data_IF_595720735110
#
_entry.id   IF_595720735110
#
_cell.length_a   1.000
_cell.length_b   1.000
_cell.length_c   1.000
_cell.angle_alpha   90.00
_cell.angle_beta   90.00
_cell.angle_gamma   90.00
#
_symmetry.space_group_name_H-M   'P 1'
#
loop_
_entity.id
_entity.type
_entity.pdbx_description
1 polymer ?
#
# COMPACT_ATOMS: atom_id res chain seq x y z
N UNK A 1 -9.51 -27.83 -9.50
CA UNK A 1 -9.00 -28.31 -10.02
C UNK A 1 -9.32 -27.64 -11.37
N UNK A 2 -10.19 -27.35 -11.78
CA UNK A 2 -10.39 -26.19 -12.30
C UNK A 2 -9.42 -25.14 -12.97
N UNK A 3 -9.53 -24.13 -11.74
CA UNK A 3 -8.33 -23.14 -11.72
C UNK A 3 -6.96 -23.40 -12.33
N UNK A 4 -6.27 -24.73 -11.24
CA UNK A 4 -5.29 -24.86 -11.56
C UNK A 4 -4.83 -25.33 -13.22
N UNK A 5 -6.34 -26.14 -13.45
CA UNK A 5 -5.85 -26.95 -15.08
C UNK A 5 -6.04 -25.58 -16.29
N UNK A 6 -7.22 -24.41 -15.91
CA UNK A 6 -7.02 -23.00 -16.74
C UNK A 6 -5.96 -22.36 -16.69
N UNK A 7 -4.86 -22.05 -15.41
CA UNK A 7 -3.93 -21.23 -15.80
C UNK A 7 -3.09 -22.37 -15.87
N UNK A 8 -2.30 -23.80 -16.07
CA UNK A 8 -1.56 -24.49 -17.26
C UNK A 8 -2.02 -24.47 -18.59
N UNK A 9 -3.15 -24.00 -19.08
CA UNK A 9 -3.11 -24.14 -20.31
C UNK A 9 -3.29 -22.64 -20.30
N UNK A 10 -3.03 -21.64 -19.80
CA UNK A 10 -2.65 -20.41 -20.44
C UNK A 10 -4.08 -19.73 -20.66
N UNK A 11 -5.09 -20.40 -19.97
CA UNK A 11 -6.63 -19.64 -20.69
C UNK A 11 -6.64 -18.40 -19.55
N UNK A 12 -6.41 -18.39 -18.33
CA UNK A 12 -6.84 -17.31 -17.76
C UNK A 12 -5.29 -16.69 -16.94
N UNK A 13 -4.90 -15.71 -16.38
CA UNK A 13 -4.71 -14.85 -15.27
C UNK A 13 -4.92 -14.88 -14.33
N UNK A 14 -4.11 -15.49 -12.73
CA UNK A 14 -4.67 -15.50 -11.68
C UNK A 14 -3.90 -13.91 -10.73
N UNK A 15 -4.26 -13.34 -10.45
CA UNK A 15 -4.24 -12.06 -9.15
C UNK A 15 -4.21 -12.34 -7.76
N UNK A 16 -3.33 -12.26 -6.92
CA UNK A 16 -3.28 -12.77 -5.62
C UNK A 16 -3.04 -10.86 -5.37
N UNK A 17 -4.11 -10.68 -4.43
CA UNK A 17 -3.90 -9.08 -3.45
C UNK A 17 -3.40 -9.63 -2.22
N UNK A 18 -2.01 -9.30 -1.86
CA UNK A 18 -1.25 -9.73 -0.39
C UNK A 18 -1.71 -8.36 0.21
N UNK A 19 -2.81 -8.72 1.78
CA UNK A 19 -3.39 -8.27 2.75
C UNK A 19 -2.84 -8.51 3.81
N UNK A 20 -2.05 -9.22 4.07
CA UNK A 20 -0.96 -9.19 5.30
C UNK A 20 -0.28 -8.24 6.00
N UNK A 21 -0.51 -8.31 7.36
CA UNK A 21 0.31 -7.23 8.32
C UNK A 21 -0.82 -6.45 8.84
N UNK A 22 -0.48 -6.16 10.40
CA UNK A 22 -1.56 -5.92 10.96
C UNK A 22 -1.86 -4.33 10.96
N UNK A 23 -1.22 -3.78 10.12
CA UNK A 23 -1.49 -2.21 9.74
C UNK A 23 -0.71 -1.22 10.81
N UNK A 24 0.02 -1.97 11.66
CA UNK A 24 0.67 -1.26 13.20
C UNK A 24 1.28 0.01 12.57
N UNK A 25 2.02 0.95 11.24
CA UNK A 25 2.90 2.10 10.96
C UNK A 25 1.66 2.61 10.18
N UNK A 26 0.25 2.23 9.63
CA UNK A 26 -0.97 3.11 9.05
C UNK A 26 -1.94 3.22 10.44
N UNK A 27 -1.73 2.60 11.92
CA UNK A 27 -3.01 3.21 12.25
C UNK A 27 -2.84 4.03 13.06
N UNK A 28 -3.56 4.85 13.65
CA UNK A 28 -5.02 3.63 14.28
C UNK A 28 -6.05 3.59 12.74
N UNK A 29 -5.62 4.28 11.87
CA UNK A 29 -6.81 3.62 10.37
C UNK A 29 -6.99 2.49 10.31
N UNK A 30 -6.38 1.38 9.62
CA UNK A 30 -7.32 0.33 9.59
C UNK A 30 -7.68 -0.04 11.05
N UNK A 31 -7.96 0.13 12.36
CA UNK A 31 -9.01 0.06 13.51
C UNK A 31 -9.97 0.04 13.32
N UNK A 32 -10.25 1.10 12.53
CA UNK A 32 -12.05 1.94 11.64
C UNK A 32 -12.03 0.48 10.27
N UNK A 33 -10.85 0.22 10.07
CA UNK A 33 -11.87 -1.16 8.45
C UNK A 33 -11.56 -2.61 9.33
N UNK A 34 -12.25 -2.73 10.49
CA UNK A 34 -11.71 -4.28 11.10
C UNK A 34 -10.03 -4.81 10.90
N UNK A 35 -9.37 -3.70 11.19
CA UNK A 35 -7.99 -4.26 10.51
C UNK A 35 -7.57 -4.50 9.30
N UNK A 36 -8.28 -4.11 8.28
CA UNK A 36 -7.93 -4.27 6.82
C UNK A 36 -7.31 -3.10 6.78
N UNK A 37 -5.51 -3.36 6.50
CA UNK A 37 -5.01 -1.94 6.25
C UNK A 37 -5.00 -1.99 4.63
N UNK A 38 -5.44 -3.07 3.79
CA UNK A 38 -5.85 -1.93 2.02
C UNK A 38 -7.84 -1.86 2.32
N UNK A 39 -8.10 -2.06 3.38
CA UNK A 39 -9.67 -1.36 3.16
C UNK A 39 -9.61 0.13 4.10
N UNK A 40 -8.65 0.87 3.56
CA UNK A 40 -8.55 2.36 4.13
C UNK A 40 -8.62 3.18 2.45
N UNK A 41 -10.06 3.78 2.87
CA UNK A 41 -10.56 4.89 1.54
C UNK A 41 -9.51 5.66 1.35
N UNK A 42 -9.72 6.03 0.36
CA UNK A 42 -8.82 6.91 -0.44
C UNK A 42 -9.92 8.01 -0.83
N UNK A 43 -9.33 9.45 -0.78
CA UNK A 43 -10.24 10.85 -0.84
C UNK A 43 -11.14 10.76 -2.09
N UNK A 44 -11.79 9.79 -2.68
CA UNK A 44 -12.20 9.19 -3.87
C UNK A 44 -13.61 8.57 -3.86
N UNK A 45 -14.37 8.55 -4.14
CA UNK A 45 -15.48 7.66 -4.89
C UNK A 45 -15.68 6.67 -6.03
N UNK A 46 -15.72 5.65 -6.22
CA UNK A 46 -16.28 4.80 -7.00
C UNK A 46 -18.08 4.82 -8.07
N UNK A 47 -18.21 5.37 -8.82
CA UNK A 47 -19.47 4.80 -9.02
C UNK A 47 -19.80 3.61 -9.62
N UNK A 48 -20.35 2.43 -9.75
CA UNK A 48 -21.03 1.59 -10.18
C UNK A 48 -21.72 1.52 -11.61
N UNK A 49 -21.73 0.42 -12.42
CA UNK A 49 -22.33 0.68 -13.48
C UNK A 49 -24.18 1.46 -12.92
N UNK A 50 -24.91 0.17 -11.69
CA UNK A 50 -25.62 0.37 -11.52
C UNK A 50 -26.38 1.75 -10.72
N UNK A 51 -25.20 2.88 -11.01
CA UNK A 51 -25.48 4.06 -10.25
C UNK A 51 -24.91 4.27 -8.76
N UNK A 52 -24.91 3.34 -8.55
CA UNK A 52 -24.19 3.33 -6.56
C UNK A 52 -23.08 4.12 -6.59
N UNK A 53 -22.78 4.75 -5.35
CA UNK A 53 -21.14 5.32 -5.24
C UNK A 53 -20.68 4.70 -4.06
N UNK A 54 -19.48 4.41 -4.08
CA UNK A 54 -18.70 3.70 -2.88
C UNK A 54 -17.56 4.72 -3.05
N UNK A 55 -16.93 4.67 -1.63
CA UNK A 55 -15.31 5.21 -1.25
C UNK A 55 -14.47 3.98 -1.88
N UNK A 56 -13.84 4.29 -2.55
CA UNK A 56 -12.81 3.72 -3.36
C UNK A 56 -11.47 3.56 -2.31
N UNK A 57 -11.45 2.51 -2.42
CA UNK A 57 -10.26 1.69 -0.92
C UNK A 57 -8.58 2.00 -1.92
N UNK A 58 -8.04 1.63 -1.08
CA UNK A 58 -6.34 1.56 -2.01
C UNK A 58 -6.51 0.08 -2.31
N UNK A 59 -7.27 -0.97 -2.11
CA UNK A 59 -7.24 -1.93 -2.74
C UNK A 59 -8.32 -2.25 -3.75
N UNK A 60 -9.22 -1.38 -3.88
CA UNK A 60 -9.80 -1.66 -5.38
C UNK A 60 -8.88 -0.77 -6.38
N UNK A 61 -8.19 0.31 -5.73
CA UNK A 61 -6.90 1.21 -6.89
C UNK A 61 -5.64 0.34 -7.10
N UNK A 62 -5.23 -0.34 -6.08
CA UNK A 62 -4.27 -1.21 -6.74
C UNK A 62 -5.18 -2.58 -7.66
N UNK A 63 -6.27 -2.75 -7.35
CA UNK A 63 -7.06 -3.74 -8.48
C UNK A 63 -6.84 -2.61 -9.59
N UNK A 64 -7.74 -2.23 -10.06
CA UNK A 64 -7.58 -1.12 -10.99
C UNK A 64 -6.04 -0.84 -11.91
N UNK A 65 -5.19 -0.20 -11.07
CA UNK A 65 -3.91 -0.20 -11.87
C UNK A 65 -3.27 -1.67 -12.13
N UNK A 66 -3.44 -2.50 -11.25
CA UNK A 66 -2.62 -3.53 -11.72
C UNK A 66 -3.40 -4.86 -12.70
N UNK A 67 -4.77 -4.67 -13.07
CA UNK A 67 -5.88 -4.97 -14.08
C UNK A 67 -4.82 -5.27 -15.46
N UNK A 68 -4.00 -3.86 -15.53
CA UNK A 68 -3.85 -3.75 -17.07
C UNK A 68 -2.69 -4.60 -17.33
N UNK A 69 -2.12 -5.30 -16.47
CA UNK A 69 -1.15 -6.50 -16.99
C UNK A 69 -1.93 -7.82 -17.30
N UNK A 70 -2.65 -7.92 -17.06
CA UNK A 70 -3.77 -9.36 -17.29
C UNK A 70 -4.02 -9.88 -18.02
N UNK A 71 -3.97 -9.08 -19.44
CA UNK A 71 -3.84 -9.68 -20.97
C UNK A 71 -2.49 -10.33 -21.03
N UNK A 72 -1.50 -9.93 -20.51
CA UNK A 72 -0.23 -10.22 -20.86
C UNK A 72 -0.20 -11.23 -19.98
N UNK A 73 -0.59 -11.57 -18.83
CA UNK A 73 0.00 -12.19 -17.88
C UNK A 73 -0.73 -13.94 -17.85
N UNK A 74 -1.46 -14.28 -18.72
CA UNK A 74 -2.50 -15.13 -19.12
C UNK A 74 -0.80 -16.40 -18.72
N UNK A 75 -1.73 -17.75 -17.71
CA UNK A 75 -0.80 -18.69 -17.92
C UNK A 75 0.20 -18.59 -16.24
N UNK A 76 -0.36 -17.77 -15.60
CA UNK A 76 0.58 -17.03 -14.51
C UNK A 76 -0.25 -16.63 -13.34
N UNK A 77 0.17 -16.76 -12.12
CA UNK A 77 -0.15 -16.44 -10.94
C UNK A 77 0.34 -14.73 -10.65
N UNK A 78 -0.11 -13.84 -10.09
CA UNK A 78 0.39 -12.43 -9.81
C UNK A 78 0.53 -12.43 -8.86
N UNK A 79 1.75 -12.18 -7.85
CA UNK A 79 1.88 -11.12 -6.68
C UNK A 79 1.74 -9.74 -6.24
N UNK A 80 0.63 -8.96 -5.63
CA UNK A 80 0.80 -7.50 -5.93
C UNK A 80 0.62 -7.23 -4.06
N UNK A 81 1.19 -5.71 -3.88
CA UNK A 81 1.16 -5.60 -2.52
C UNK A 81 -0.50 -4.90 -2.46
N UNK A 82 -1.09 -4.67 -1.73
CA UNK A 82 -2.45 -4.49 -1.28
C UNK A 82 -2.54 -3.01 -0.80
N UNK A 83 -1.09 -2.59 -0.90
CA UNK A 83 -1.47 -1.13 -0.11
C UNK A 83 -0.42 -0.31 -0.43
N UNK A 84 -0.02 -0.55 -2.20
CA UNK A 84 0.93 0.50 -3.06
C UNK A 84 0.23 0.50 -4.36
N UNK A 85 -0.09 2.00 -4.26
CA UNK A 85 -0.37 2.54 -5.71
C UNK A 85 1.01 2.54 -6.23
N UNK A 86 0.70 2.10 -7.98
CA UNK A 86 2.02 2.80 -8.60
C UNK A 86 1.12 3.23 -10.75
N UNK A 87 1.63 4.36 -10.92
CA UNK A 87 1.10 4.57 -12.42
C UNK A 87 2.44 4.82 -13.22
N UNK A 88 2.18 3.11 -14.42
CA UNK A 88 3.48 2.70 -15.03
C UNK A 88 3.12 4.43 -16.11
N UNK A 89 4.51 4.66 -16.65
CA UNK A 89 4.84 5.71 -17.09
C UNK A 89 5.01 4.84 -19.09
N UNK A 90 5.08 3.57 -18.87
CA UNK A 90 5.45 2.52 -19.95
C UNK A 90 4.48 1.95 -20.14
N UNK A 91 4.02 1.42 -21.90
CA UNK A 91 3.01 0.61 -22.13
C UNK A 91 3.43 -1.59 -21.29
N UNK A 92 2.10 -1.18 -20.64
CA UNK A 92 2.22 -2.33 -19.58
C UNK A 92 1.34 -3.83 -20.58
N UNK A 93 1.40 -3.80 -22.34
CA UNK A 93 0.86 -5.01 -22.29
C UNK A 93 2.24 -5.13 -23.19
N UNK A 94 2.64 -6.55 -22.69
CA UNK A 94 3.93 -7.51 -23.01
C UNK A 94 3.98 -8.96 -22.90
N UNK A 95 4.95 -9.42 -23.64
CA UNK A 95 5.18 -10.94 -23.25
C UNK A 95 5.88 -11.45 -22.71
N UNK A 96 5.44 -12.34 -21.43
CA UNK A 96 6.31 -12.78 -20.87
C UNK A 96 7.17 -14.02 -21.31
N UNK A 97 8.92 -13.08 -21.53
CA UNK A 97 9.71 -14.25 -21.30
C UNK A 97 10.34 -15.03 -20.54
N UNK A 98 10.29 -14.82 -19.35
CA UNK A 98 10.93 -15.66 -18.06
C UNK A 98 9.61 -16.25 -17.45
N UNK A 99 9.95 -17.65 -16.73
CA UNK A 99 9.14 -17.88 -15.79
C UNK A 99 8.36 -17.60 -14.14
N UNK A 100 9.63 -16.19 -13.99
CA UNK A 100 9.01 -15.11 -13.14
C UNK A 100 8.95 -13.73 -13.92
N UNK A 101 9.19 -12.63 -12.98
CA UNK A 101 9.16 -11.27 -13.88
C UNK A 101 8.88 -10.53 -11.98
N UNK A 102 9.45 -9.40 -12.34
CA UNK A 102 9.10 -8.67 -10.74
C UNK A 102 8.49 -7.64 -11.64
N UNK A 103 7.90 -6.42 -11.31
CA UNK A 103 7.46 -5.26 -11.21
C UNK A 103 8.47 -3.72 -11.12
N UNK A 104 9.32 -3.53 -11.89
CA UNK A 104 10.41 -2.55 -11.01
C UNK A 104 10.38 -1.35 -11.87
N UNK A 105 11.31 -0.12 -11.40
CA UNK A 105 11.15 0.93 -11.77
C UNK A 105 12.18 1.09 -12.29
N UNK A 106 12.86 0.61 -13.61
CA UNK A 106 14.21 0.69 -14.27
C UNK A 106 14.38 1.85 -15.14
N UNK A 107 15.92 2.08 -15.08
CA UNK A 107 17.27 2.96 -15.31
C UNK A 107 18.92 2.72 -15.12
N UNK A 108 19.02 3.60 -15.86
CA UNK A 108 20.46 3.26 -15.89
C UNK A 108 21.11 3.00 -14.21
N UNK A 109 22.17 2.19 -14.20
CA UNK A 109 23.19 2.31 -13.02
C UNK A 109 23.56 3.80 -12.78
N UNK A 110 22.92 4.70 -11.29
CA UNK A 110 23.23 5.91 -11.06
C UNK A 110 24.30 5.89 -9.96
N UNK A 111 25.12 6.78 -9.91
CA UNK A 111 26.22 7.19 -9.43
C UNK A 111 26.41 7.09 -8.04
N UNK A 112 27.37 7.09 -7.26
CA UNK A 112 27.08 6.58 -6.04
C UNK A 112 26.53 8.14 -5.14
N UNK A 113 26.71 8.84 -5.70
CA UNK A 113 26.52 10.17 -4.57
C UNK A 113 24.68 9.97 -4.71
N UNK A 114 24.11 9.79 -6.11
CA UNK A 114 22.87 9.58 -6.35
C UNK A 114 22.23 8.55 -5.75
N UNK A 115 22.73 7.48 -5.67
CA UNK A 115 22.55 6.24 -5.12
C UNK A 115 22.29 6.06 -3.87
N UNK A 116 22.96 6.80 -3.20
CA UNK A 116 22.75 7.06 -1.53
C UNK A 116 21.86 8.30 -1.65
N UNK A 117 21.82 9.90 -2.36
CA UNK A 117 20.84 10.61 -2.14
C UNK A 117 19.15 9.85 -2.35
N UNK A 118 19.06 8.94 -3.10
CA UNK A 118 18.13 8.66 -3.59
C UNK A 118 17.88 7.24 -2.72
N UNK A 119 18.47 6.63 -2.29
CA UNK A 119 18.17 5.93 -0.73
C UNK A 119 18.17 4.59 -1.66
N UNK A 120 18.71 4.52 -2.52
CA UNK A 120 18.45 3.31 -3.16
C UNK A 120 18.66 1.64 -2.08
N UNK A 121 19.52 1.74 -1.27
CA UNK A 121 20.42 0.76 -0.27
C UNK A 121 19.01 0.06 0.63
N UNK A 122 17.67 1.26 0.55
CA UNK A 122 16.48 0.76 1.50
C UNK A 122 15.73 -0.17 0.59
N UNK A 123 15.65 -0.41 -0.15
CA UNK A 123 14.88 -1.39 -1.33
C UNK A 123 15.75 -2.62 -2.20
N UNK A 124 15.18 -3.35 -2.37
CA UNK A 124 15.50 -4.37 -2.79
C UNK A 124 15.79 -3.74 -4.52
N UNK A 125 16.62 -4.24 -5.08
CA UNK A 125 16.95 -3.86 -6.83
C UNK A 125 16.97 -5.07 -7.64
N UNK A 126 16.28 -4.35 -8.60
CA UNK A 126 16.40 -5.30 -9.42
C UNK A 126 17.51 -5.21 -10.67
N UNK A 127 18.28 -5.96 -11.46
CA UNK A 127 19.64 -5.25 -11.65
C UNK A 127 19.25 -6.72 -13.39
N UNK A 128 19.02 -6.12 -14.56
CA UNK A 128 19.06 -6.48 -15.60
C UNK A 128 20.58 -6.77 -16.57
N UNK A 129 20.72 -7.91 -17.15
CA UNK A 129 21.83 -7.93 -18.02
C UNK A 129 21.19 -7.59 -18.99
N UNK A 130 22.53 -7.52 -20.46
CA UNK A 130 22.38 -7.36 -21.22
C UNK A 130 21.56 -8.36 -22.37
N UNK A 131 21.02 -9.15 -21.54
CA UNK A 131 20.18 -10.77 -22.51
C UNK A 131 19.23 -10.93 -21.65
N UNK A 132 18.62 -9.43 -20.88
CA UNK A 132 17.55 -9.53 -20.13
C UNK A 132 17.06 -10.48 -19.32
N UNK A 133 18.05 -10.64 -18.81
CA UNK A 133 18.35 -12.29 -17.61
C UNK A 133 18.11 -10.99 -15.97
N UNK A 134 17.40 -10.95 -15.60
CA UNK A 134 17.75 -10.40 -13.99
C UNK A 134 18.35 -11.01 -12.88
N UNK A 135 18.80 -10.39 -12.04
CA UNK A 135 19.28 -10.52 -10.51
C UNK A 135 18.45 -9.57 -9.34
N UNK A 136 17.99 -10.28 -8.63
CA UNK A 136 17.41 -9.87 -6.83
C UNK A 136 18.92 -9.33 -6.20
N UNK A 137 18.77 -8.47 -6.21
CA UNK A 137 19.57 -8.06 -4.82
C UNK A 137 18.83 -7.40 -3.71
N UNK A 138 18.77 -7.53 -2.02
CA UNK A 138 18.03 -6.67 -1.15
C UNK A 138 18.57 -5.97 -0.80
N UNK A 139 18.39 -4.59 -0.45
CA UNK A 139 19.12 -3.83 0.75
C UNK A 139 20.34 -3.80 0.96
N UNK A 140 20.93 -3.20 -0.64
CA UNK A 140 22.58 -3.39 -0.30
C UNK A 140 23.66 -2.18 -0.87
N UNK A 141 24.77 -1.99 0.05
CA UNK A 141 25.65 -0.66 -0.54
C UNK A 141 25.75 -0.15 -1.82
N UNK A 142 26.29 0.59 -2.16
CA UNK A 142 26.40 0.74 -4.05
C UNK A 142 27.54 0.07 -4.33
N UNK A 143 29.03 -0.03 -3.36
CA UNK A 143 29.87 -0.52 -3.75
C UNK A 143 29.49 -2.71 -3.86
N UNK A 144 28.80 -2.55 -3.39
CA UNK A 144 28.31 -4.18 -3.22
C UNK A 144 27.23 -4.52 -4.92
N UNK A 145 26.57 -3.84 -4.88
CA UNK A 145 25.34 -3.50 -6.41
C UNK A 145 26.34 -3.86 -7.23
N UNK A 146 27.94 -2.79 -7.61
CA UNK A 146 28.55 -2.72 -8.73
C UNK A 146 29.32 -4.14 -8.57
N UNK A 147 29.63 -4.57 -7.77
CA UNK A 147 30.30 -6.09 -7.64
C UNK A 147 30.16 -6.85 -7.96
N UNK A 148 28.69 -7.12 -8.11
CA UNK A 148 27.90 -8.26 -8.32
C UNK A 148 27.48 -8.50 -9.84
N UNK A 149 28.06 -7.46 -10.59
CA UNK A 149 28.79 -7.24 -12.62
C UNK A 149 27.66 -6.28 -12.98
N UNK A 150 28.12 -6.11 -14.03
CA UNK A 150 27.97 -4.65 -14.88
C UNK A 150 26.51 -5.08 -15.67
N UNK A 151 25.43 -4.34 -15.11
CA UNK A 151 24.26 -4.48 -15.06
C UNK A 151 23.90 -3.16 -16.45
N UNK A 152 23.01 -3.41 -17.44
CA UNK A 152 22.60 -2.49 -18.65
C UNK A 152 21.29 -1.77 -17.42
N UNK A 153 20.67 -2.28 -16.55
CA UNK A 153 19.50 -1.47 -16.31
C UNK A 153 19.24 -1.91 -14.46
N UNK A 154 19.23 -0.95 -13.92
CA UNK A 154 18.78 -1.22 -12.51
C UNK A 154 17.93 -0.55 -12.12
N UNK A 155 17.42 -1.07 -11.25
CA UNK A 155 15.43 -0.21 -10.52
C UNK A 155 15.30 -0.79 -9.16
N UNK A 156 14.27 -0.21 -8.83
CA UNK A 156 13.81 -0.23 -7.45
C UNK A 156 12.46 -1.15 -7.67
N UNK A 157 12.48 -2.64 -6.96
CA UNK A 157 11.22 -3.58 -6.99
C UNK A 157 10.54 -2.72 -6.10
N UNK A 158 9.21 -2.88 -6.89
CA UNK A 158 7.72 -2.19 -5.88
C UNK A 158 7.29 -3.75 -6.08
N UNK A 159 8.03 -4.91 -5.65
CA UNK A 159 7.73 -6.64 -4.92
C UNK A 159 6.28 -7.10 -5.42
N UNK A 160 6.27 -6.54 -6.39
CA UNK A 160 4.86 -7.45 -7.46
C UNK A 160 5.61 -8.02 -8.04
N UNK A 161 5.00 -9.46 -8.50
CA UNK A 161 5.76 -10.07 -9.35
C UNK A 161 4.64 -11.21 -9.95
N UNK A 162 5.13 -12.00 -10.88
CA UNK A 162 4.18 -12.52 -11.45
C UNK A 162 5.23 -13.63 -11.63
N UNK A 163 4.37 -15.31 -11.59
CA UNK A 163 5.08 -16.50 -11.61
C UNK A 163 3.93 -17.24 -12.64
N UNK A 164 4.48 -18.32 -13.88
CA UNK A 164 3.74 -19.34 -15.03
C UNK A 164 3.87 -20.30 -14.10
N UNK A 165 2.37 -20.92 -14.38
CA UNK A 165 1.77 -22.22 -13.91
C UNK A 165 3.31 -23.39 -13.55
N UNK A 166 4.25 -23.37 -14.30
CA UNK A 166 5.02 -24.18 -14.11
C UNK A 166 5.87 -24.40 -12.74
N UNK A 167 6.65 -23.18 -12.77
CA UNK A 167 7.22 -22.86 -11.69
C UNK A 167 6.81 -22.40 -10.51
N UNK A 168 5.48 -22.00 -10.81
CA UNK A 168 4.54 -22.40 -9.29
C UNK A 168 4.38 -23.99 -8.80
N UNK A 169 3.89 -25.10 -9.64
CA UNK A 169 3.85 -26.24 -10.01
C UNK A 169 5.40 -26.83 -9.27
N UNK A 170 6.24 -26.10 -9.37
CA UNK A 170 7.66 -26.98 -8.77
C UNK A 170 7.89 -26.09 -7.81
N UNK A 171 7.46 -24.83 -7.43
CA UNK A 171 7.63 -24.15 -5.79
C UNK A 171 6.63 -25.13 -5.35
N UNK A 172 5.51 -25.52 -5.35
CA UNK A 172 4.24 -25.94 -4.57
C UNK A 172 4.58 -27.42 -4.15
N UNK A 173 5.51 -28.09 -5.11
CA UNK A 173 6.36 -29.48 -4.90
C UNK A 173 7.03 -29.51 -3.78
N UNK A 174 8.36 -28.55 -3.95
CA UNK A 174 9.56 -28.10 -3.35
C UNK A 174 9.28 -28.04 -1.91
N UNK A 175 8.06 -27.32 -1.70
CA UNK A 175 7.83 -26.58 -0.26
C UNK A 175 6.39 -27.40 0.34
N UNK A 176 5.88 -28.51 -0.24
CA UNK A 176 5.13 -29.52 0.22
C UNK A 176 5.08 -29.91 1.37
N UNK A 177 6.02 -29.88 2.46
CA UNK A 177 5.91 -30.17 3.61
C UNK A 177 5.71 -28.58 4.18
N UNK A 178 6.15 -27.63 4.26
CA UNK A 178 5.98 -26.61 5.01
C UNK A 178 5.03 -26.14 4.66
N UNK A 179 4.08 -25.99 3.63
CA UNK A 179 2.33 -25.84 2.82
C UNK A 179 1.40 -26.24 4.07
N UNK A 180 1.70 -27.96 4.10
CA UNK A 180 1.18 -29.20 4.93
C UNK A 180 1.43 -28.78 6.31
N UNK A 181 2.15 -28.19 6.59
CA UNK A 181 2.06 -27.75 8.48
C UNK A 181 1.95 -26.55 8.92
N UNK A 182 2.42 -25.96 7.85
CA UNK A 182 2.09 -24.23 8.30
C UNK A 182 2.95 -23.74 9.31
N UNK A 183 3.96 -24.41 9.20
CA UNK A 183 4.70 -24.14 10.60
C UNK A 183 6.10 -23.26 10.09
N UNK A 184 6.21 -22.94 9.19
CA UNK A 184 7.51 -22.37 8.46
C UNK A 184 7.15 -20.57 8.20
N UNK A 185 7.67 -19.79 8.11
CA UNK A 185 7.83 -18.61 7.67
C UNK A 185 9.03 -17.89 7.22
N UNK A 186 8.56 -18.43 5.87
CA UNK A 186 9.93 -17.98 4.70
C UNK A 186 9.78 -16.43 4.52
N UNK A 187 10.45 -15.64 3.87
CA UNK A 187 10.45 -14.70 3.02
C UNK A 187 11.15 -14.60 1.56
N UNK A 188 10.29 -13.79 0.82
CA UNK A 188 10.65 -14.18 -0.84
C UNK A 188 12.12 -13.71 -1.26
N UNK A 189 12.65 -12.48 -0.30
CA UNK A 189 13.68 -12.12 -1.33
C UNK A 189 14.52 -12.94 -0.90
N UNK A 190 15.10 -12.82 0.09
CA UNK A 190 16.41 -13.79 0.66
C UNK A 190 15.95 -15.41 0.72
N UNK A 191 14.42 -15.89 0.26
CA UNK A 191 14.51 -17.81 0.24
C UNK A 191 14.08 -17.50 -0.97
N UNK A 192 13.79 -17.14 -1.79
CA UNK A 192 13.72 -17.76 -3.53
C UNK A 192 14.25 -16.54 -4.17
N UNK A 193 14.14 -14.90 -4.63
CA UNK A 193 14.84 -14.54 -5.53
C UNK A 193 16.17 -14.43 -5.22
N UNK A 194 16.66 -13.92 -4.38
CA UNK A 194 18.69 -14.49 -4.28
C UNK A 194 18.90 -15.58 -4.59
N UNK A 195 18.20 -16.93 -4.12
CA UNK A 195 18.67 -18.58 -4.49
C UNK A 195 18.79 -18.75 -5.97
N UNK A 196 17.19 -18.10 -6.54
CA UNK A 196 16.83 -18.31 -7.75
C UNK A 196 18.02 -17.82 -8.80
N UNK A 197 18.93 -16.07 -8.48
CA UNK A 197 19.20 -15.84 -9.09
C UNK A 197 20.98 -15.29 -9.32
N UNK A 198 21.33 -15.66 -7.81
CA UNK A 198 22.82 -16.01 -7.41
C UNK A 198 23.53 -17.34 -7.95
N UNK A 199 24.87 -17.15 -7.54
CA UNK A 199 25.57 -18.30 -7.74
C UNK A 199 25.28 -18.43 -6.01
N UNK A 200 25.79 -19.69 -6.00
CA UNK A 200 26.12 -20.23 -4.40
C UNK A 200 26.73 -19.38 -3.73
N UNK A 201 28.08 -19.18 -4.20
CA UNK A 201 29.35 -18.31 -3.10
C UNK A 201 28.43 -17.34 -2.44
N UNK A 202 28.02 -16.13 -3.50
CA UNK A 202 27.57 -15.29 -3.54
C UNK A 202 26.43 -14.86 -2.45
N UNK A 203 25.33 -15.64 -2.95
CA UNK A 203 24.10 -15.98 -1.91
C UNK A 203 24.53 -16.39 -0.60
N UNK A 204 25.54 -17.48 0.01
CA UNK A 204 25.37 -17.66 0.78
C UNK A 204 26.38 -16.91 2.05
N UNK A 205 27.30 -15.74 1.00
CA UNK A 205 28.04 -15.12 1.93
C UNK A 205 27.15 -13.82 2.44
N UNK A 206 25.83 -13.21 1.24
CA UNK A 206 24.72 -12.51 1.69
C UNK A 206 23.78 -13.22 3.02
N UNK A 207 23.17 -14.29 3.17
CA UNK A 207 22.68 -14.57 3.66
C UNK A 207 23.72 -14.62 5.32
N UNK A 208 24.43 -14.65 5.28
CA UNK A 208 25.58 -15.22 6.59
C UNK A 208 25.98 -13.65 7.34
N UNK A 209 26.33 -12.88 6.15
CA UNK A 209 26.30 -11.36 6.51
C UNK A 209 24.87 -10.69 7.01
N UNK A 210 24.00 -11.38 6.60
CA UNK A 210 22.55 -10.59 7.32
C UNK A 210 22.10 -11.33 8.71
N UNK A 211 22.45 -13.02 8.74
CA UNK A 211 22.26 -13.55 9.35
C UNK A 211 20.68 -14.26 9.29
N UNK A 212 20.71 -14.29 8.18
CA UNK A 212 19.34 -15.16 7.35
C UNK A 212 19.44 -16.69 7.93
N UNK A 213 20.39 -17.08 7.88
CA UNK A 213 21.09 -18.79 7.96
C UNK A 213 21.79 -18.32 9.22
N UNK A 214 22.01 -19.45 10.09
CA UNK A 214 23.12 -20.14 11.31
C UNK A 214 23.96 -20.26 10.92
N UNK A 215 24.18 -20.51 9.75
CA UNK A 215 25.83 -21.52 9.11
C UNK A 215 25.61 -21.64 7.31
N UNK A 216 26.95 -21.78 7.09
CA UNK A 216 26.77 -22.15 5.32
C UNK A 216 26.27 -23.62 5.08
N UNK A 217 26.23 -24.37 5.82
CA UNK A 217 25.57 -25.33 5.18
C UNK A 217 24.32 -25.37 5.03
N UNK A 218 23.28 -24.26 5.99
CA UNK A 218 22.50 -24.36 5.56
C UNK A 218 22.08 -23.26 4.61
N UNK A 219 22.61 -22.52 4.38
CA UNK A 219 22.41 -21.54 2.89
C UNK A 219 22.39 -22.29 2.15
N UNK A 220 23.45 -23.35 2.00
CA UNK A 220 23.81 -23.81 0.96
C UNK A 220 23.10 -24.76 0.48
N UNK A 221 22.16 -25.92 1.81
CA UNK A 221 20.92 -27.12 1.38
C UNK A 221 19.79 -26.17 0.89
N UNK A 222 19.60 -24.75 1.48
CA UNK A 222 18.53 -23.97 0.83
C UNK A 222 18.61 -24.16 -0.25
N UNK A 223 19.68 -22.96 -1.00
CA UNK A 223 20.42 -22.59 -2.72
C UNK A 223 20.11 -24.14 -3.33
N UNK A 224 20.27 -25.11 -3.03
CA UNK A 224 20.42 -26.25 -3.56
C UNK A 224 18.72 -26.77 -4.03
N UNK A 225 18.14 -26.55 -2.59
CA UNK A 225 16.67 -26.78 -2.74
C UNK A 225 16.08 -26.09 -3.95
N UNK A 226 16.45 -24.77 -4.15
CA UNK A 226 16.22 -23.58 -5.14
C UNK A 226 16.79 -24.10 -6.55
N UNK A 227 17.77 -24.61 -6.57
CA UNK A 227 18.75 -25.07 -7.65
C UNK A 227 17.61 -26.27 -8.52
N UNK A 228 17.33 -27.34 -7.41
CA UNK A 228 16.20 -28.71 -8.07
C UNK A 228 15.10 -28.03 -8.42
N UNK A 229 14.72 -27.00 -7.96
CA UNK A 229 12.89 -25.99 -8.51
C UNK A 229 13.74 -25.54 -9.94
N UNK A 230 15.04 -25.19 -10.13
CA UNK A 230 15.56 -24.98 -11.12
C UNK A 230 15.53 -25.65 -12.52
N UNK A 231 16.20 -26.97 -11.86
CA UNK A 231 15.92 -28.20 -12.78
C UNK A 231 15.06 -28.91 -13.24
N UNK A 232 13.92 -28.98 -12.63
CA UNK A 232 12.60 -29.39 -12.63
C UNK A 232 11.93 -28.68 -13.79
N UNK A 233 12.43 -27.50 -14.07
CA UNK A 233 11.98 -26.81 -15.48
C UNK A 233 12.74 -26.87 -16.59
N UNK A 234 13.78 -27.62 -16.54
CA UNK A 234 14.75 -27.93 -17.89
C UNK A 234 14.03 -28.11 -18.71
N UNK A 235 12.95 -29.01 -18.50
CA UNK A 235 12.56 -30.04 -19.30
C UNK A 235 11.48 -28.58 -20.83
N UNK A 236 10.75 -27.83 -19.74
CA UNK A 236 9.84 -26.35 -20.47
C UNK A 236 10.76 -25.43 -20.84
N UNK A 237 12.14 -25.01 -20.42
CA UNK A 237 12.67 -23.86 -20.64
C UNK A 237 14.53 -24.12 -20.54
N UNK A 238 14.83 -24.79 -21.62
CA UNK A 238 15.47 -24.74 -22.18
C UNK A 238 17.24 -24.01 -22.14
N UNK A 239 16.21 -22.45 -22.73
CA UNK A 239 17.36 -21.69 -22.44
C UNK A 239 17.42 -20.79 -21.89
N UNK A 240 16.98 -21.66 -20.28
CA UNK A 240 17.39 -21.40 -19.01
C UNK A 240 16.67 -19.53 -18.32
N UNK A 241 15.68 -18.86 -18.85
CA UNK A 241 15.11 -17.99 -18.86
C UNK A 241 13.82 -18.31 -17.82
N UNK A 242 14.54 -18.28 -16.58
CA UNK A 242 14.15 -18.32 -15.33
C UNK A 242 13.17 -17.02 -14.55
N UNK A 243 13.86 -15.95 -14.76
CA UNK A 243 13.93 -14.74 -14.11
C UNK A 243 14.11 -13.17 -14.66
N UNK A 244 13.42 -12.77 -14.89
CA UNK A 244 13.11 -11.11 -15.86
C UNK A 244 12.85 -9.97 -14.55
N UNK A 245 12.75 -8.67 -15.30
CA UNK A 245 12.02 -7.91 -15.10
C UNK A 245 10.58 -6.92 -16.04
N UNK A 246 9.84 -6.70 -15.18
CA UNK A 246 9.11 -5.33 -15.88
C UNK A 246 9.11 -4.16 -15.74
N UNK A 247 9.24 -3.37 -16.78
CA UNK A 247 10.00 -2.25 -16.67
C UNK A 247 8.52 -1.34 -16.38
N UNK A 248 8.18 -0.60 -15.50
CA UNK A 248 6.99 0.03 -15.36
C UNK A 248 7.42 1.81 -15.54
N UNK A 249 8.54 2.12 -15.90
CA UNK A 249 9.13 3.55 -16.24
C UNK A 249 10.25 3.74 -15.20
N UNK A 250 10.91 4.76 -15.35
CA UNK A 250 12.25 5.17 -14.39
C UNK A 250 11.46 5.96 -13.26
N UNK A 251 11.96 6.18 -12.44
CA UNK A 251 11.44 6.78 -10.87
C UNK A 251 10.87 8.41 -11.16
N UNK A 252 11.46 8.95 -12.31
CA UNK A 252 11.16 10.28 -12.29
C UNK A 252 9.63 10.42 -12.84
N UNK A 253 8.99 9.77 -13.81
CA UNK A 253 8.05 9.26 -15.07
C UNK A 253 6.98 8.44 -14.43
N UNK A 254 7.27 7.55 -13.66
CA UNK A 254 6.28 6.11 -12.75
C UNK A 254 6.25 6.85 -10.96
N UNK A 255 5.05 7.31 -11.29
CA UNK A 255 4.43 8.03 -9.86
C UNK A 255 4.67 6.47 -8.90
N UNK A 256 4.67 6.48 -7.85
CA UNK A 256 4.73 6.00 -6.99
C UNK A 256 4.24 6.04 -5.35
N UNK A 257 2.76 5.59 -5.00
CA UNK A 257 2.09 6.13 -3.61
C UNK A 257 1.65 5.08 -2.97
N UNK A 258 2.82 4.71 -1.66
CA UNK A 258 2.51 3.69 -0.81
C UNK A 258 2.11 4.02 -0.01
N UNK A 259 0.66 3.43 0.92
CA UNK A 259 -0.19 3.96 1.66
C UNK A 259 0.10 3.03 3.24
N UNK A 260 1.32 2.60 3.12
CA UNK A 260 1.46 1.49 4.07
C UNK A 260 2.17 2.16 5.81
N UNK A 261 2.00 3.11 5.83
CA UNK A 261 2.16 4.53 6.70
C UNK A 261 1.63 5.60 6.77
N UNK A 262 0.66 5.86 7.84
CA UNK A 262 -0.13 7.64 8.31
C UNK A 262 0.75 8.55 7.93
N UNK A 263 1.82 9.07 7.75
CA UNK A 263 2.41 10.35 7.12
C UNK A 263 2.73 9.82 5.56
N UNK A 264 2.85 8.74 4.88
CA UNK A 264 2.57 8.69 3.23
C UNK A 264 1.13 8.65 2.99
N UNK A 265 0.39 7.92 3.73
CA UNK A 265 -1.22 8.75 3.54
C UNK A 265 -1.72 9.70 3.31
N UNK A 266 -0.96 10.85 4.45
CA UNK A 266 -1.22 12.39 4.14
C UNK A 266 -0.40 12.46 3.24
N UNK A 267 0.83 12.55 2.78
CA UNK A 267 1.66 13.10 1.96
C UNK A 267 1.11 13.12 1.06
N UNK A 268 0.74 11.57 0.44
CA UNK A 268 0.57 11.31 -0.65
C UNK A 268 -1.11 11.73 -1.33
N UNK A 269 -1.82 11.63 -0.58
CA UNK A 269 -3.18 12.00 -1.12
C UNK A 269 -3.29 13.99 -0.96
N UNK A 270 -2.04 14.46 0.07
CA UNK A 270 -1.74 16.13 -0.69
C UNK A 270 -1.59 16.04 -1.68
N UNK A 271 -0.50 15.31 -2.39
CA UNK A 271 -0.22 15.49 -3.92
C UNK A 271 -1.18 16.19 -4.89
N UNK A 272 -2.40 15.82 -4.51
CA UNK A 272 -3.68 16.22 -5.26
C UNK A 272 -3.18 17.67 -5.92
N UNK A 273 -2.93 18.67 -4.69
CA UNK A 273 -3.14 19.92 -4.49
C UNK A 273 -1.65 20.61 -4.91
N UNK A 274 -0.27 19.65 -5.43
CA UNK A 274 0.63 20.14 -5.51
C UNK A 274 0.70 20.36 -7.06
N UNK A 275 1.23 22.08 -7.43
CA UNK A 275 1.42 22.60 -8.49
C UNK A 275 2.41 23.16 -8.53
N UNK A 276 3.42 23.53 -8.00
CA UNK A 276 4.56 24.73 -8.03
C UNK A 276 5.39 24.19 -9.08
N UNK A 277 6.03 23.13 -9.67
CA UNK A 277 6.50 22.76 -10.55
C UNK A 277 5.93 22.02 -11.77
N UNK A 278 6.62 21.91 -12.71
CA UNK A 278 5.70 21.20 -14.21
C UNK A 278 5.48 19.74 -13.57
N UNK A 279 6.96 19.15 -13.10
CA UNK A 279 6.55 17.62 -12.42
C UNK A 279 5.73 17.25 -11.69
N UNK A 280 5.29 18.66 -10.60
CA UNK A 280 4.47 18.47 -9.55
C UNK A 280 3.18 18.41 -10.32
N UNK A 281 2.77 19.41 -11.11
CA UNK A 281 1.40 19.52 -11.59
C UNK A 281 1.03 18.15 -12.45
N UNK A 282 2.12 17.47 -13.50
CA UNK A 282 1.92 15.91 -14.04
C UNK A 282 1.74 15.24 -12.63
N UNK A 283 1.95 15.04 -11.05
CA UNK A 283 1.46 14.04 -10.43
C UNK A 283 0.18 14.36 -10.15
N UNK A 284 -0.29 15.48 -9.63
CA UNK A 284 -1.30 16.26 -9.44
C UNK A 284 -2.46 15.67 -10.44
N UNK A 285 -1.99 16.15 -11.95
CA UNK A 285 -3.43 15.43 -12.72
C UNK A 285 -3.67 13.93 -13.08
N UNK A 286 -1.98 13.06 -13.23
CA UNK A 286 -2.05 11.74 -13.54
C UNK A 286 -3.02 11.30 -11.91
N UNK A 287 -2.59 11.39 -10.55
CA UNK A 287 -3.50 11.40 -9.83
C UNK A 287 -4.94 11.59 -9.59
N UNK A 288 -5.32 12.72 -9.82
CA UNK A 288 -6.82 13.12 -10.25
C UNK A 288 -7.47 12.41 -11.41
N UNK A 289 -7.05 12.44 -12.30
CA UNK A 289 -7.36 11.42 -13.61
C UNK A 289 -7.63 9.82 -13.22
N UNK A 290 -6.69 9.01 -12.19
CA UNK A 290 -6.24 7.73 -11.81
C UNK A 290 -7.64 7.83 -11.12
N UNK A 291 -7.88 8.92 -9.72
CA UNK A 291 -9.02 8.72 -9.16
C UNK A 291 -9.82 9.30 -9.44
N UNK A 292 -10.10 9.77 -10.67
CA UNK A 292 -11.86 10.32 -10.99
C UNK A 292 -12.20 11.92 -10.60
N UNK A 293 -11.14 11.93 -10.00
CA UNK A 293 -11.39 13.72 -9.60
C UNK A 293 -11.24 14.74 -10.54
N UNK A 294 -11.35 14.52 -12.20
CA UNK A 294 -11.35 15.85 -13.23
C UNK A 294 -12.59 16.25 -13.21
N UNK A 295 -13.60 15.99 -12.58
CA UNK A 295 -14.81 17.26 -12.53
C UNK A 295 -14.72 17.83 -11.05
N UNK A 296 -15.31 19.17 -11.54
CA UNK A 296 -15.34 19.53 -9.59
C UNK A 296 -16.67 18.52 -9.11
N UNK A 297 -15.76 18.19 -7.88
CA UNK A 297 -16.60 17.43 -7.06
C UNK A 297 -17.99 18.28 -6.59
N UNK A 298 -18.85 16.96 -5.70
CA UNK A 298 -19.93 17.45 -4.88
C UNK A 298 -20.03 18.56 -4.35
N UNK A 299 -20.22 19.56 -4.14
CA UNK A 299 -20.20 20.51 -2.94
C UNK A 299 -22.02 21.09 -2.65
N UNK A 300 -22.49 21.14 -1.87
CA UNK A 300 -23.68 21.62 -1.30
C UNK A 300 -23.56 22.57 -0.11
N UNK A 301 -24.12 23.14 -0.55
CA UNK A 301 -24.06 25.19 1.24
C UNK A 301 -22.54 25.54 0.57
N UNK A 302 -22.26 26.45 1.30
CA UNK A 302 -21.76 27.88 0.85
C UNK A 302 -20.72 27.14 1.44
N UNK A 303 -19.15 26.45 0.63
CA UNK A 303 -18.08 26.40 0.77
C UNK A 303 -17.02 27.22 0.39
N UNK A 304 -16.58 27.75 0.83
CA UNK A 304 -14.66 28.71 0.04
C UNK A 304 -13.81 27.75 -0.03
N UNK A 305 -13.38 26.87 -1.23
CA UNK A 305 -12.84 26.02 -0.85
C UNK A 305 -11.18 26.76 -1.92
N UNK A 306 -10.06 27.35 -1.05
CA UNK A 306 -9.53 27.51 -2.13
C UNK A 306 -7.69 26.53 -1.79
N UNK A 307 -7.54 25.84 -3.28
CA UNK A 307 -6.82 24.99 -3.43
C UNK A 307 -6.83 23.47 -2.95
N UNK A 308 -7.89 23.26 -3.08
CA UNK A 308 -8.94 21.80 -2.77
C UNK A 308 -9.16 20.74 -3.77
N UNK A 309 -8.97 19.77 -3.29
CA UNK A 309 -9.68 18.17 -3.70
C UNK A 309 -11.14 18.11 -3.06
N UNK A 310 -11.93 18.14 -3.61
CA UNK A 310 -12.88 18.32 -3.42
C UNK A 310 -13.93 17.19 -3.49
N UNK A 311 -14.73 16.30 -2.89
CA UNK A 311 -15.49 15.21 -3.48
C UNK A 311 -16.75 15.11 -2.36
N UNK A 312 -17.86 14.93 -2.83
CA UNK A 312 -19.00 14.54 -1.97
C UNK A 312 -19.21 15.74 -0.60
N UNK A 313 -19.25 16.63 -0.10
CA UNK A 313 -18.91 17.79 0.54
C UNK A 313 -20.47 18.44 1.04
N UNK A 314 -21.00 18.16 2.12
CA UNK A 314 -22.16 19.12 2.24
C UNK A 314 -21.94 19.94 3.49
N UNK A 315 -21.99 21.62 3.74
CA UNK A 315 -22.02 21.86 4.32
C UNK A 315 -23.03 22.59 5.13
N UNK A 316 -23.59 23.03 5.98
CA UNK A 316 -24.86 23.91 5.88
C UNK A 316 -24.77 25.54 6.14
N UNK A 317 -23.25 25.90 6.66
CA UNK A 317 -23.34 27.69 7.01
C UNK A 317 -21.83 27.81 6.39
N UNK A 318 -21.54 29.20 5.99
CA UNK A 318 -20.19 29.58 5.66
C UNK A 318 -18.96 28.72 6.20
N UNK A 319 -18.86 28.31 5.18
CA UNK A 319 -16.89 27.50 5.19
C UNK A 319 -16.07 27.48 4.55
N UNK A 320 -14.93 27.57 5.28
CA UNK A 320 -13.40 27.63 4.88
C UNK A 320 -12.67 26.23 4.76
N UNK A 321 -12.49 26.62 3.36
CA UNK A 321 -11.45 25.60 3.35
C UNK A 321 -9.79 25.40 2.44
N UNK A 322 -8.60 25.54 3.05
CA UNK A 322 -7.72 25.99 1.86
C UNK A 322 -6.53 25.11 2.00
N UNK A 323 -5.72 24.26 0.96
CA UNK A 323 -4.99 23.14 0.69
C UNK A 323 -5.06 22.05 1.28
N UNK A 324 -6.72 21.60 1.31
CA UNK A 324 -6.83 20.41 2.08
C UNK A 324 -7.75 19.41 0.89
N UNK A 325 -8.07 18.36 1.33
CA UNK A 325 -8.47 17.15 0.92
C UNK A 325 -9.86 17.12 1.48
N UNK A 326 -11.26 16.84 1.10
CA UNK A 326 -12.40 16.47 1.77
C UNK A 326 -13.25 15.62 1.05
N UNK A 327 -13.26 14.54 0.92
CA UNK A 327 -13.80 13.58 0.26
C UNK A 327 -14.97 12.95 1.33
N UNK A 328 -16.45 13.04 1.02
CA UNK A 328 -17.75 12.44 2.00
C UNK A 328 -17.52 13.06 3.09
N UNK A 329 -17.39 14.54 3.14
CA UNK A 329 -17.63 15.37 4.56
C UNK A 329 -18.98 16.06 4.64
N UNK A 330 -19.64 15.39 5.78
CA UNK A 330 -21.00 16.49 6.20
C UNK A 330 -20.61 17.14 7.66
N UNK A 331 -20.80 18.80 7.52
CA UNK A 331 -20.37 18.98 8.51
C UNK A 331 -21.67 20.24 8.59
N UNK A 332 -22.22 21.04 10.03
CA UNK A 332 -22.72 22.86 10.14
C UNK A 332 -21.72 23.77 9.42
N UNK A 333 -21.04 23.61 9.60
CA UNK A 333 -19.31 24.59 9.45
C UNK A 333 -18.05 23.78 9.58
N UNK A 334 -17.33 24.58 8.52
CA UNK A 334 -15.78 24.11 8.05
C UNK A 334 -14.78 25.56 8.63
N UNK A 335 -13.85 24.90 8.93
CA UNK A 335 -12.69 26.42 9.09
C UNK A 335 -11.25 24.72 8.97
N UNK A 336 -10.47 24.71 7.73
CA UNK A 336 -9.93 23.94 7.77
C UNK A 336 -9.17 24.24 6.57
N UNK A 337 -7.46 23.36 7.37
CA UNK A 337 -6.09 24.32 6.09
C UNK A 337 -5.60 22.80 6.26
N UNK A 338 -4.58 22.87 5.17
CA UNK A 338 -3.64 21.90 5.02
C UNK A 338 -4.16 20.39 5.38
N UNK A 339 -5.20 19.96 5.61
CA UNK A 339 -5.80 18.76 6.60
C UNK A 339 -6.52 17.98 5.21
N UNK A 340 -6.34 16.42 5.72
CA UNK A 340 -7.72 15.62 5.04
C UNK A 340 -8.75 15.36 5.59
N UNK A 341 -10.11 15.25 5.26
CA UNK A 341 -10.98 14.61 5.67
C UNK A 341 -11.46 13.58 5.12
N UNK A 342 -11.83 12.34 5.37
CA UNK A 342 -12.35 11.15 4.27
C UNK A 342 -13.37 10.87 5.47
N UNK A 343 -14.86 10.53 5.10
CA UNK A 343 -16.04 10.04 5.24
C UNK A 343 -16.20 10.64 6.97
N UNK A 344 -16.35 11.68 7.17
CA UNK A 344 -16.38 12.97 8.16
C UNK A 344 -17.63 13.41 8.31
N UNK A 345 -18.47 12.76 10.00
CA UNK A 345 -19.67 13.70 9.68
C UNK A 345 -19.20 14.49 11.47
N UNK A 346 -19.86 15.33 11.39
CA UNK A 346 -19.37 16.41 12.52
C UNK A 346 -20.22 17.64 12.87
N UNK A 347 -20.52 18.31 14.03
CA UNK A 347 -21.18 19.25 14.37
C UNK A 347 -20.42 20.70 13.40
N UNK A 348 -19.72 20.98 14.11
CA UNK A 348 -18.71 22.07 13.36
C UNK A 348 -17.18 21.34 13.13
N UNK A 349 -16.26 21.81 12.28
CA UNK A 349 -14.92 20.93 12.14
C UNK A 349 -14.01 22.41 12.14
N UNK A 350 -12.95 22.81 12.99
CA UNK A 350 -12.01 23.48 13.14
C UNK A 350 -10.57 22.54 13.25
N UNK A 351 -9.61 22.70 12.47
CA UNK A 351 -8.26 21.88 12.97
C UNK A 351 -7.42 22.63 11.15
N UNK A 352 -5.84 23.07 11.49
CA UNK A 352 -4.81 22.70 11.21
C UNK A 352 -3.84 21.80 10.57
N UNK A 353 -3.36 20.88 9.44
CA UNK A 353 -2.38 20.05 9.12
C UNK A 353 -3.25 18.17 9.89
N UNK A 354 -4.42 17.99 9.98
CA UNK A 354 -4.93 17.22 10.55
C UNK A 354 -5.07 15.86 9.61
N UNK A 355 -5.29 14.75 10.55
CA UNK A 355 -6.10 13.99 9.69
C UNK A 355 -7.29 13.45 10.13
N UNK A 356 -8.83 13.25 9.30
CA UNK A 356 -9.63 13.16 10.30
C UNK A 356 -10.63 12.07 9.13
N UNK A 357 -10.43 10.63 10.01
CA UNK A 357 -10.96 9.59 9.01
C UNK A 357 -12.03 9.04 9.75
N UNK A 358 -13.41 8.29 8.92
CA UNK A 358 -14.41 7.46 9.37
C UNK A 358 -14.80 7.84 10.89
N UNK A 359 -15.14 9.42 10.51
CA UNK A 359 -15.70 10.13 12.36
C UNK A 359 -17.47 9.73 11.94
N UNK A 360 -18.04 10.22 12.35
CA UNK A 360 -19.21 10.14 13.04
C UNK A 360 -19.99 10.65 14.00
N UNK A 361 -20.12 11.84 14.61
CA UNK A 361 -20.24 12.62 15.92
C UNK A 361 -21.24 14.01 15.46
N UNK A 362 -22.09 13.93 16.28
CA UNK A 362 -23.17 14.99 16.11
C UNK A 362 -22.29 16.66 17.06
N UNK A 363 -21.24 16.28 17.43
CA UNK A 363 -20.55 17.38 18.40
C UNK A 363 -19.74 18.29 17.69
N UNK A 364 -18.78 19.38 17.97
CA UNK A 364 -18.01 19.99 17.27
C UNK A 364 -16.42 19.41 17.47
N UNK A 365 -16.19 19.36 16.60
CA UNK A 365 -14.61 19.39 16.49
C UNK A 365 -13.52 20.23 16.70
N UNK A 366 -12.83 20.47 17.53
CA UNK A 366 -11.60 21.26 16.85
C UNK A 366 -10.43 20.45 18.01
N UNK A 367 -9.68 20.43 16.65
CA UNK A 367 -8.19 19.93 16.46
C UNK A 367 -7.18 20.75 17.17
N UNK A 368 -5.87 20.51 17.57
CA UNK A 368 -4.97 21.21 17.40
C UNK A 368 -3.97 21.10 16.41
N UNK A 369 -2.94 21.71 15.66
CA UNK A 369 -2.32 21.33 15.02
C UNK A 369 -1.08 19.52 14.50
N UNK A 370 -1.67 19.30 13.78
CA UNK A 370 -1.08 17.90 13.33
C UNK A 370 -2.05 16.83 13.96
N UNK A 371 -3.16 16.80 14.49
CA UNK A 371 -3.77 15.96 15.32
C UNK A 371 -4.36 14.51 14.47
N UNK A 372 -4.55 13.16 14.44
CA UNK A 372 -5.41 12.37 13.88
C UNK A 372 -5.94 11.97 14.56
N UNK A 373 -7.06 12.19 13.88
CA UNK A 373 -8.48 11.34 14.56
C UNK A 373 -9.71 10.48 13.73
N UNK A 374 -9.71 9.06 14.40
CA UNK A 374 -9.86 8.34 13.90
C UNK A 374 -11.51 7.30 14.23
N UNK A 375 -12.48 7.32 13.46
CA UNK A 375 -13.65 6.91 14.08
C UNK A 375 -13.76 5.60 14.24
N UNK A 376 -13.26 4.61 15.22
CA UNK A 376 -13.27 3.43 15.34
C UNK A 376 -14.11 2.44 15.86
N UNK A 377 -15.18 1.52 15.12
CA UNK A 377 -16.48 0.36 15.86
C UNK A 377 -15.66 -0.60 15.73
N UNK A 378 -15.75 -0.91 17.36
CA UNK A 378 -14.83 -2.50 18.03
C UNK A 378 -15.63 -3.10 18.52
N UNK A 379 -16.10 -4.36 19.04
CA UNK A 379 -17.21 -4.72 20.06
C UNK A 379 -18.94 -4.58 19.75
N UNK A 380 -18.94 -4.41 18.72
CA UNK A 380 -20.68 -3.91 18.94
C UNK A 380 -21.26 -2.91 19.60
N UNK A 381 -20.43 -1.58 20.07
CA UNK A 381 -20.83 -0.44 20.32
C UNK A 381 -21.96 0.29 19.28
N UNK A 382 -22.98 0.39 20.07
CA UNK A 382 -24.01 1.34 19.49
C UNK A 382 -23.48 3.04 18.83
N UNK A 383 -22.14 3.41 19.16
CA UNK A 383 -21.41 4.72 18.47
C UNK A 383 -19.74 4.28 18.18
N UNK A 384 -19.24 5.17 17.18
CA UNK A 384 -17.82 4.97 17.29
C UNK A 384 -16.90 5.16 18.23
N UNK A 385 -16.05 4.89 18.76
CA UNK A 385 -14.69 5.33 19.52
C UNK A 385 -13.83 6.51 18.60
N UNK A 386 -13.67 7.68 19.08
CA UNK A 386 -12.86 8.31 18.38
C UNK A 386 -11.18 7.89 19.02
N UNK A 387 -10.17 7.39 18.16
CA UNK A 387 -9.25 7.14 18.89
C UNK A 387 -8.14 8.28 18.15
N UNK A 388 -7.46 9.16 19.09
CA UNK A 388 -6.43 10.26 18.73
C UNK A 388 -4.94 10.03 18.29
N UNK A 389 -4.05 10.53 17.77
CA UNK A 389 -3.00 10.50 17.87
C UNK A 389 -1.86 11.58 16.60
N UNK A 390 -1.02 11.55 16.60
CA UNK A 390 -0.04 12.28 15.54
C UNK A 390 0.88 11.72 14.67
N UNK A 391 1.19 12.59 13.82
CA UNK A 391 1.64 11.82 12.58
C UNK A 391 3.49 11.17 13.19
N UNK A 392 3.86 11.91 14.31
CA UNK A 392 4.97 11.58 15.11
C UNK A 392 5.11 10.34 15.92
N UNK A 393 3.63 9.80 15.96
CA UNK A 393 3.26 8.68 17.27
C UNK A 393 3.72 7.06 16.32
N UNK A 394 4.53 6.59 16.42
CA UNK A 394 4.90 5.04 15.99
C UNK A 394 4.30 4.43 15.93
N UNK A 395 2.80 3.73 15.49
CA UNK A 395 1.92 2.53 15.61
C UNK A 395 3.24 1.72 16.17
N UNK A 396 4.07 1.36 15.38
CA UNK A 396 4.96 0.12 15.73
C UNK A 396 5.59 0.10 17.34
N UNK A 397 5.82 1.18 17.53
CA UNK A 397 6.41 1.36 18.97
C UNK A 397 5.17 1.42 19.92
N UNK A 398 3.95 2.21 19.79
CA UNK A 398 3.14 2.23 21.08
C UNK A 398 1.82 1.29 20.44
N UNK A 399 1.78 0.30 19.43
CA UNK A 399 1.08 -0.67 19.14
C UNK A 399 0.10 -0.99 20.00
N UNK A 400 1.09 -1.79 21.61
CA UNK A 400 0.99 -2.59 22.64
C UNK A 400 0.44 -1.65 23.68
N UNK A 401 1.47 -0.75 23.89
CA UNK A 401 0.97 -0.10 25.28
C UNK A 401 1.64 1.34 24.35
N UNK A 402 0.84 2.63 25.56
CA UNK A 402 1.46 3.97 25.53
C UNK A 402 3.02 4.18 25.78
N UNK A 403 3.88 4.26 25.20
CA UNK A 403 5.18 4.62 25.86
C UNK A 403 5.96 5.75 24.57
N UNK A 404 6.33 6.98 26.21
CA UNK A 404 6.68 8.17 25.47
C UNK A 404 8.54 7.28 24.13
N UNK A 405 8.24 7.58 23.21
CA UNK A 405 9.32 7.42 21.94
C UNK A 405 9.89 8.77 21.95
N UNK A 406 11.39 8.70 21.21
CA UNK A 406 11.93 9.37 21.03
C UNK A 406 11.53 10.71 19.91
N UNK A 407 10.66 10.17 18.99
CA UNK A 407 9.76 11.05 18.38
C UNK A 407 8.59 11.40 18.79
N UNK A 408 8.25 11.48 20.27
CA UNK A 408 7.08 12.20 20.08
C UNK A 408 7.50 13.10 21.59
N UNK A 409 6.66 14.57 21.90
CA UNK A 409 6.37 14.94 22.61
C UNK A 409 5.50 14.47 24.29
N UNK A 410 5.77 14.88 25.47
CA UNK A 410 4.81 14.39 26.56
C UNK A 410 3.56 15.04 26.27
N UNK A 411 3.15 15.22 25.74
CA UNK A 411 1.97 16.31 24.94
C UNK A 411 1.36 15.25 24.28
N UNK A 412 1.87 14.68 23.28
CA UNK A 412 1.54 13.50 22.28
C UNK A 412 1.29 12.52 23.14
N UNK A 413 2.44 12.22 24.11
CA UNK A 413 2.09 10.63 25.22
C UNK A 413 0.84 10.99 25.79
N UNK A 414 0.04 12.77 26.77
CA UNK A 414 -0.53 12.07 26.47
C UNK A 414 -2.27 12.16 26.10
N UNK A 415 -2.40 12.63 24.72
CA UNK A 415 -3.05 12.67 23.86
C UNK A 415 -3.30 11.21 23.76
N UNK A 416 -2.04 10.48 23.55
CA UNK A 416 -2.22 8.92 22.90
C UNK A 416 -3.49 8.00 24.36
N UNK A 417 -3.03 8.71 25.58
CA UNK A 417 -3.01 7.90 27.01
C UNK A 417 -4.68 8.49 26.68
N UNK A 418 -5.20 9.33 26.59
CA UNK A 418 -6.74 9.51 26.54
C UNK A 418 -7.63 8.67 25.61
N UNK A 419 -6.87 7.92 24.98
CA UNK A 419 -7.87 6.36 24.15
C UNK A 419 -8.06 5.61 24.90
N UNK A 420 -9.24 5.02 24.78
CA UNK A 420 -10.25 4.29 25.58
C UNK A 420 -9.35 2.76 25.33
N UNK A 421 -8.90 2.33 24.24
CA UNK A 421 -7.87 1.38 23.89
C UNK A 421 -6.69 1.90 23.27
N UNK A 422 -5.76 0.76 23.28
CA UNK A 422 -4.63 0.32 22.33
C UNK A 422 -4.82 0.30 21.07
N UNK A 423 -4.12 0.75 20.25
CA UNK A 423 -3.94 -0.21 19.13
C UNK A 423 -4.17 -1.19 18.94
N UNK A 424 -3.39 -2.43 19.76
CA UNK A 424 -3.35 -3.57 20.13
C UNK A 424 -4.77 -4.07 20.71
N UNK A 425 -5.20 -3.92 21.48
CA UNK A 425 -6.72 -3.73 22.15
C UNK A 425 -7.85 -3.92 20.76
N UNK A 426 -7.56 -2.92 19.80
CA UNK A 426 -8.45 -2.71 19.22
C UNK A 426 -8.21 -3.44 18.04
N UNK A 427 -7.10 -3.85 17.76
CA UNK A 427 -6.96 -5.30 17.12
C UNK A 427 -7.65 -6.64 17.38
N UNK A 428 -7.32 -6.76 18.76
CA UNK A 428 -8.41 -7.57 19.41
C UNK A 428 -9.19 -7.98 19.34
N UNK A 429 -9.88 -7.06 19.75
CA UNK A 429 -11.73 -6.82 19.37
C UNK A 429 -11.90 -6.97 17.96
N UNK A 430 -11.35 -6.78 17.30
CA UNK A 430 -12.14 -6.99 15.64
C UNK A 430 -11.46 -8.37 14.86
N UNK A 431 -10.62 -8.84 15.27
CA UNK A 431 -10.83 -10.63 15.18
C UNK A 431 -12.11 -11.01 14.96
N UNK A 432 -13.00 -11.15 15.52
CA UNK A 432 -14.00 -11.58 16.04
C UNK A 432 -15.58 -10.91 15.13
N UNK A 433 -14.96 -9.79 14.54
CA UNK A 433 -15.74 -8.13 14.08
C UNK A 433 -16.39 -8.79 12.63
N UNK A 434 -17.51 -8.95 12.49
CA UNK A 434 -18.18 -9.38 11.22
C UNK A 434 -18.52 -8.19 10.37
N UNK A 435 -17.13 -7.98 9.61
CA UNK A 435 -17.74 -7.03 8.39
C UNK A 435 -18.65 -6.07 8.45
N UNK A 436 -19.32 -7.00 7.56
CA UNK A 436 -20.83 -6.28 6.43
C UNK A 436 -21.54 -5.82 7.81
N UNK A 437 -21.89 -6.60 8.51
CA UNK A 437 -22.73 -6.20 9.75
C UNK A 437 -21.99 -4.76 10.56
N UNK A 438 -20.41 -4.76 11.04
CA UNK A 438 -19.99 -3.31 11.10
C UNK A 438 -20.30 -2.34 10.12
N UNK A 439 -19.92 -2.30 8.83
CA UNK A 439 -20.63 -1.99 7.46
C UNK A 439 -21.54 -1.01 7.42
N UNK A 440 -22.54 -1.58 8.19
CA UNK A 440 -24.01 -1.59 8.14
C UNK A 440 -23.99 -0.57 9.49
N UNK A 441 -23.81 -1.48 10.35
CA UNK A 441 -23.80 -0.24 11.55
C UNK A 441 -23.57 1.29 11.51
N UNK A 442 -21.99 1.40 11.21
CA UNK A 442 -21.72 2.43 10.79
C UNK A 442 -21.99 3.32 9.60
N UNK A 443 -22.84 2.62 8.78
CA UNK A 443 -23.97 3.26 8.27
C UNK A 443 -24.76 4.34 8.42
N UNK A 444 -25.24 3.74 9.31
CA UNK A 444 -26.69 3.64 10.08
C UNK A 444 -26.36 5.30 10.88
N UNK A 445 -25.21 4.51 11.40
CA UNK A 445 -25.11 6.10 12.65
C UNK A 445 -24.52 7.35 11.66
N UNK A 446 -23.69 7.13 10.80
CA UNK A 446 -23.21 8.02 10.35
C UNK A 446 -24.52 8.92 9.48
N UNK A 447 -25.91 8.12 9.08
CA UNK A 447 -27.07 8.77 8.63
C UNK A 447 -27.86 9.27 9.47
N UNK A 448 -27.86 8.64 10.81
CA UNK A 448 -28.29 9.34 11.87
C UNK A 448 -27.96 10.95 12.43
N UNK A 449 -26.33 11.04 12.51
CA UNK A 449 -25.73 11.97 12.55
C UNK A 449 -25.97 13.19 11.73
N UNK A 450 -25.71 13.00 10.23
CA UNK A 450 -26.50 13.78 8.73
C UNK A 450 -27.50 13.98 8.97
N UNK A 451 -28.35 13.84 9.58
CA UNK A 451 -29.78 13.78 9.56
C UNK A 451 -30.06 14.72 11.40
N UNK A 452 -28.65 14.99 12.14
CA UNK A 452 -29.21 15.39 13.35
C UNK A 452 -28.77 16.93 12.70
N UNK A 453 -27.15 16.67 12.36
CA UNK A 453 -26.91 18.63 12.05
C UNK A 453 -27.51 19.21 10.81
N UNK A 454 -27.88 18.52 9.55
CA UNK A 454 -28.38 19.27 8.82
C UNK A 454 -30.01 19.20 8.56
N UNK A 455 -30.76 18.45 9.60
CA UNK A 455 -32.12 19.02 9.87
C UNK A 455 -32.89 18.51 8.23
N UNK A 456 -34.06 18.93 8.03
CA UNK A 456 -34.48 19.05 6.79
C UNK A 456 -34.48 19.76 5.77
N UNK A 457 -32.92 19.73 5.48
CA UNK A 457 -32.45 20.52 4.38
C UNK A 457 -32.64 19.80 2.79
#
# INVERSE_FOLDING_TARGET
AKLKSDLQAGKISVGLFHTAGKGTRLAPMPGSECNNKPAVKLPAVIKTKTGTVFPLTILEAVIKQTGVYASSRKGRLSVFWGDQVFIPCVKTSYTPTHHADILARLGPMPDKETYNREGLFNYGLICVDEKGDAKQIEKVSYEVATSIGDFKEVGTSVGSFSVSADLLGALMTAFEPELKSKTSKMDTDPHFWMPLTLDCKTYCDFMLSKGEFTSKEKATAHFQRIAKVKDALKEVEPKGKYFGAVDIGTKDLCYWWDYGQVKYYMENNLKLLKGSTQAEKDEAKAMKTFLGLESKGTVKGPLKAVNCAVSDVTVKDNSNASNSVLSTVTSASLDVQDSILVNVTAGSISCKNCLIYNVAITDDLKLEDGQIVVGVTCGNPAKPHLIKSKFNVCGKKNWKKWTQTKDMTEEDLALVKQNPYTFQEIYNMNKTADVVKTSSIIAKHTDACKKEIMGKL
#
